data_IF_436186065129
#
_entry.id   IF_436186065129
#
_cell.length_a   1.000
_cell.length_b   1.000
_cell.length_c   1.000
_cell.angle_alpha   90.00
_cell.angle_beta   90.00
_cell.angle_gamma   90.00
#
_symmetry.space_group_name_H-M   'P 1'
#
loop_
_entity.id
_entity.type
_entity.pdbx_description
1 polymer ?
#
# COMPACT_ATOMS: atom_id res chain seq x y z
N UNK A 1 -3.70 -4.30 4.97
CA UNK A 1 -2.75 -5.74 4.51
C UNK A 1 -3.08 -6.77 5.40
N UNK A 2 -3.16 -5.99 7.15
CA UNK A 2 -3.55 -6.98 8.22
C UNK A 2 -4.69 -7.22 8.56
N UNK A 3 -5.69 -6.44 8.26
CA UNK A 3 -6.97 -7.11 8.44
C UNK A 3 -7.48 -8.08 7.10
N UNK A 4 -7.15 -8.70 6.20
CA UNK A 4 -7.33 -9.44 5.38
C UNK A 4 -6.66 -11.05 5.70
N UNK A 5 -5.40 -10.88 6.04
CA UNK A 5 -4.70 -12.12 6.62
C UNK A 5 -4.74 -12.54 7.91
N UNK A 6 -5.51 -11.52 8.24
CA UNK A 6 -5.86 -12.13 9.93
C UNK A 6 -7.03 -12.91 9.56
N UNK A 7 -7.97 -12.21 9.12
CA UNK A 7 -9.42 -12.72 8.58
C UNK A 7 -9.19 -14.37 7.85
N UNK A 8 -8.40 -13.86 6.75
CA UNK A 8 -8.02 -15.41 6.74
C UNK A 8 -7.44 -16.35 7.04
N UNK A 9 -6.45 -16.51 8.07
CA UNK A 9 -5.97 -17.34 9.10
C UNK A 9 -6.24 -17.56 9.62
N UNK A 10 -8.09 -16.88 10.97
CA UNK A 10 -8.74 -16.65 11.65
C UNK A 10 -9.80 -17.41 11.06
N UNK A 11 -10.32 -17.46 9.73
CA UNK A 11 -11.10 -18.21 9.12
C UNK A 11 -11.15 -19.45 9.34
N UNK A 12 -9.53 -20.07 9.00
CA UNK A 12 -9.58 -21.59 9.36
C UNK A 12 -9.51 -22.27 10.79
N UNK A 13 -10.08 -21.42 11.81
CA UNK A 13 -10.21 -21.70 12.85
C UNK A 13 -11.40 -22.34 13.07
N UNK A 14 -11.71 -23.93 14.07
CA UNK A 14 -12.57 -24.17 14.22
C UNK A 14 -13.51 -23.57 15.72
N UNK A 15 -12.69 -22.29 16.39
CA UNK A 15 -13.21 -21.57 17.41
C UNK A 15 -13.55 -20.07 17.20
N UNK A 16 -14.95 -19.87 17.21
CA UNK A 16 -15.78 -18.71 17.07
C UNK A 16 -15.14 -17.62 18.52
N UNK A 17 -14.66 -18.37 19.48
CA UNK A 17 -14.24 -17.49 20.68
C UNK A 17 -13.12 -17.24 19.69
N UNK A 18 -12.10 -17.79 19.79
CA UNK A 18 -10.82 -17.37 18.63
C UNK A 18 -10.55 -16.62 18.09
N UNK A 19 -12.01 -17.03 17.05
CA UNK A 19 -11.52 -15.64 16.10
C UNK A 19 -12.39 -14.21 15.91
N UNK A 20 -13.26 -14.13 17.20
CA UNK A 20 -13.54 -12.52 18.04
C UNK A 20 -12.30 -12.04 18.68
N UNK A 21 -11.69 -12.75 19.11
CA UNK A 21 -10.65 -11.85 20.32
C UNK A 21 -9.54 -12.14 19.18
N UNK A 22 -9.32 -12.53 18.60
CA UNK A 22 -7.97 -12.29 17.74
C UNK A 22 -8.09 -10.88 16.70
N UNK A 23 -9.36 -10.63 16.34
CA UNK A 23 -10.31 -9.73 15.47
C UNK A 23 -10.32 -8.30 16.11
N UNK A 24 -10.45 -8.53 17.79
CA UNK A 24 -10.49 -7.63 18.34
C UNK A 24 -8.87 -6.84 19.09
N UNK A 25 -8.17 -8.14 19.55
CA UNK A 25 -7.09 -7.86 19.35
C UNK A 25 -5.83 -6.89 18.21
N UNK A 26 -6.65 -7.95 17.28
CA UNK A 26 -5.65 -6.69 15.66
C UNK A 26 -6.25 -5.57 15.87
N UNK A 27 -7.73 -4.99 16.02
CA UNK A 27 -8.00 -3.82 15.83
C UNK A 27 -7.55 -2.64 16.69
N UNK A 28 -7.75 -3.18 18.14
CA UNK A 28 -7.07 -2.68 19.30
C UNK A 28 -4.94 -1.79 19.45
N UNK A 29 -4.27 -3.07 18.01
CA UNK A 29 -3.18 -2.76 17.73
C UNK A 29 -3.15 -1.91 16.80
N UNK A 30 -3.96 -2.12 15.63
CA UNK A 30 -3.89 -0.91 14.77
C UNK A 30 -4.54 0.35 15.23
N UNK A 31 -5.25 0.58 16.06
CA UNK A 31 -5.60 2.07 16.34
C UNK A 31 -4.48 2.32 17.15
N UNK A 32 -3.91 1.79 18.27
CA UNK A 32 -2.79 2.38 18.84
C UNK A 32 -1.41 2.71 18.05
N UNK A 33 -1.02 1.61 16.43
CA UNK A 33 0.09 2.25 15.95
C UNK A 33 -0.49 2.91 15.04
N UNK A 34 -1.81 3.48 14.37
CA UNK A 34 -2.03 4.58 13.20
C UNK A 34 -2.04 5.72 13.14
N UNK A 35 -1.36 6.40 14.12
CA UNK A 35 -0.58 7.65 13.95
C UNK A 35 0.58 7.37 13.39
N UNK A 36 1.87 6.28 13.76
CA UNK A 36 3.15 6.17 13.30
C UNK A 36 3.09 5.63 12.29
N UNK A 37 1.73 5.10 11.25
CA UNK A 37 1.77 4.06 10.60
C UNK A 37 1.03 5.80 9.14
N UNK A 38 0.06 6.37 9.70
CA UNK A 38 -0.04 7.61 9.24
C UNK A 38 1.14 8.50 8.55
N UNK A 39 1.78 8.97 9.98
CA UNK A 39 2.88 9.47 9.68
C UNK A 39 3.90 9.15 8.54
N UNK A 40 4.11 7.80 8.28
CA UNK A 40 5.20 7.23 7.44
C UNK A 40 4.17 7.35 6.21
N UNK A 41 2.99 7.25 6.04
CA UNK A 41 2.01 7.07 4.77
C UNK A 41 2.71 9.16 4.18
N UNK A 42 2.24 9.15 4.81
CA UNK A 42 2.45 10.78 4.91
C UNK A 42 3.81 11.42 4.07
N UNK A 43 4.80 10.99 4.87
CA UNK A 43 6.26 11.07 4.26
C UNK A 43 6.28 10.79 2.91
N UNK A 44 6.14 9.75 2.44
CA UNK A 44 6.21 9.04 1.07
C UNK A 44 4.52 9.00 0.37
N UNK A 45 4.43 10.29 -0.39
CA UNK A 45 3.20 10.03 -1.03
C UNK A 45 2.85 9.29 -2.20
N UNK A 46 3.76 8.07 -2.60
CA UNK A 46 3.51 7.05 -3.16
C UNK A 46 2.91 5.75 -2.89
N UNK A 47 3.16 5.75 -1.01
CA UNK A 47 2.73 4.64 -0.35
C UNK A 47 1.48 4.85 0.28
N UNK A 48 1.03 6.42 -0.50
CA UNK A 48 -0.50 6.80 0.21
C UNK A 48 -1.63 6.34 -0.83
N UNK A 49 -0.71 6.46 -2.38
CA UNK A 49 -1.75 6.06 -3.44
C UNK A 49 -2.00 5.00 -3.50
N UNK A 50 -0.52 3.86 -3.22
CA UNK A 50 -0.59 2.10 -3.31
C UNK A 50 -1.64 1.65 -2.01
N UNK A 51 -1.73 2.50 -1.18
CA UNK A 51 -2.82 1.68 0.33
C UNK A 51 -4.04 2.37 -0.09
N UNK A 52 -4.53 3.28 -1.07
CA UNK A 52 -5.47 3.47 -1.11
C UNK A 52 -6.43 2.61 -2.77
N UNK A 53 -5.02 2.29 -3.34
CA UNK A 53 -5.69 1.38 -4.68
C UNK A 53 -5.72 -0.42 -4.18
N UNK A 54 -4.77 -0.52 -2.94
CA UNK A 54 -5.14 -2.01 -2.93
C UNK A 54 -6.67 -2.28 -1.50
N UNK A 55 -6.66 -0.75 -0.95
CA UNK A 55 -8.23 -0.59 -0.36
C UNK A 55 -9.29 -1.13 -1.45
N UNK A 56 -8.99 -0.21 -2.47
CA UNK A 56 -10.14 -0.22 -4.16
C UNK A 56 -10.30 -1.78 -4.46
N UNK A 57 -8.97 -2.58 -4.57
CA UNK A 57 -9.03 -3.61 -5.27
C UNK A 57 -9.29 -4.76 -4.13
N UNK A 58 -8.70 -4.91 -3.23
CA UNK A 58 -9.59 -5.63 -2.45
C UNK A 58 -11.03 -5.47 -2.24
N UNK A 59 -11.69 -4.56 -1.91
CA UNK A 59 -12.69 -4.12 -2.07
C UNK A 59 -13.93 -4.25 -3.15
N UNK A 60 -13.12 -4.48 -4.52
CA UNK A 60 -14.01 -5.36 -5.86
C UNK A 60 -13.82 -6.30 -5.88
N UNK A 61 -12.92 -7.28 -5.30
CA UNK A 61 -12.29 -8.68 -4.92
C UNK A 61 -13.79 -9.04 -4.03
N UNK A 62 -13.84 -8.44 -2.88
CA UNK A 62 -14.73 -8.95 -2.08
C UNK A 62 -16.07 -9.00 -2.68
N UNK A 63 -16.48 -7.30 -3.53
CA UNK A 63 -17.66 -7.15 -4.03
C UNK A 63 -18.01 -8.64 -5.22
N UNK A 64 -17.07 -9.06 -5.64
CA UNK A 64 -17.15 -10.01 -6.99
C UNK A 64 -17.14 -11.79 -6.55
N UNK A 65 -16.17 -11.98 -5.47
CA UNK A 65 -16.57 -12.66 -4.72
C UNK A 65 -18.03 -13.27 -3.76
N UNK A 66 -18.06 -12.39 -3.38
CA UNK A 66 -19.82 -12.51 -2.77
C UNK A 66 -21.13 -12.13 -3.76
N UNK A 67 -20.87 -11.78 -4.99
CA UNK A 67 -21.77 -11.99 -6.30
C UNK A 67 -21.73 -13.11 -7.02
N UNK A 68 -20.53 -13.69 -7.21
CA UNK A 68 -20.54 -14.75 -8.42
C UNK A 68 -18.77 -15.28 -7.86
N UNK A 69 -19.13 -16.14 -6.81
CA UNK A 69 -18.18 -17.31 -5.98
C UNK A 69 -17.31 -18.19 -6.92
N UNK A 70 -18.39 -18.65 -7.52
CA UNK A 70 -18.11 -19.56 -8.63
C UNK A 70 -17.03 -19.11 -9.76
N UNK A 71 -17.08 -17.80 -10.52
CA UNK A 71 -16.39 -17.23 -11.70
C UNK A 71 -15.37 -16.93 -10.65
N UNK A 72 -15.56 -16.35 -9.54
CA UNK A 72 -14.28 -15.59 -8.70
C UNK A 72 -12.89 -17.03 -8.65
N UNK A 73 -13.37 -18.77 -7.87
CA UNK A 73 -12.71 -19.58 -7.62
C UNK A 73 -12.03 -20.03 -9.22
N UNK A 74 -12.94 -19.67 -10.26
CA UNK A 74 -12.46 -20.52 -11.38
C UNK A 74 -11.61 -19.76 -12.31
N UNK A 75 -11.71 -18.55 -12.60
CA UNK A 75 -10.72 -17.51 -12.94
C UNK A 75 -9.32 -17.55 -12.11
N UNK A 76 -9.17 -17.71 -10.85
CA UNK A 76 -8.21 -17.87 -9.96
C UNK A 76 -7.93 -16.42 -9.59
N UNK A 77 -8.86 -15.46 -9.66
CA UNK A 77 -8.69 -14.04 -9.24
C UNK A 77 -7.79 -13.68 -7.76
N UNK A 78 -7.58 -14.38 -7.12
CA UNK A 78 -6.99 -14.30 -5.83
C UNK A 78 -5.52 -14.47 -5.78
N UNK A 79 -5.24 -15.55 -6.64
CA UNK A 79 -4.10 -15.39 -7.35
C UNK A 79 -3.31 -14.20 -7.96
N UNK A 80 -4.09 -13.50 -8.70
CA UNK A 80 -3.88 -12.76 -9.88
C UNK A 80 -3.89 -11.14 -9.17
N UNK A 81 -4.66 -10.95 -8.00
CA UNK A 81 -4.89 -10.30 -7.54
C UNK A 81 -3.14 -10.11 -5.89
N UNK A 82 -2.88 -11.15 -5.30
CA UNK A 82 -1.72 -11.26 -4.51
C UNK A 82 -0.46 -10.97 -5.54
N UNK A 83 -0.31 -12.12 -6.71
CA UNK A 83 0.84 -11.02 -7.25
C UNK A 83 0.67 -9.93 -7.46
N UNK A 84 -0.30 -9.03 -8.25
CA UNK A 84 -0.26 -7.64 -8.81
C UNK A 84 -0.03 -6.80 -7.04
N UNK A 85 -0.26 -7.50 -5.77
CA UNK A 85 0.30 -6.16 -4.81
C UNK A 85 1.28 -6.46 -4.67
N UNK A 86 1.88 -7.67 -4.79
CA UNK A 86 3.23 -7.88 -4.19
C UNK A 86 4.35 -7.17 -5.42
N UNK A 87 4.08 -7.46 -6.62
CA UNK A 87 4.66 -6.46 -8.03
C UNK A 87 4.47 -4.96 -7.77
N UNK A 88 3.23 -4.78 -7.22
CA UNK A 88 3.29 -2.99 -7.18
C UNK A 88 4.27 -2.45 -6.33
N UNK A 89 4.42 -3.46 -4.61
CA UNK A 89 5.15 -3.15 -3.54
C UNK A 89 6.27 -2.78 -4.09
N UNK A 90 7.28 -3.79 -5.22
CA UNK A 90 8.35 -4.13 -5.10
C UNK A 90 8.61 -2.72 -5.80
N UNK A 91 8.07 -2.66 -7.01
CA UNK A 91 7.83 -1.65 -7.92
C UNK A 91 8.37 0.10 -7.12
N UNK A 92 6.92 0.17 -6.48
CA UNK A 92 6.93 1.54 -5.69
C UNK A 92 8.34 1.72 -5.00
N UNK A 93 8.45 0.47 -3.86
CA UNK A 93 10.13 0.37 -3.54
C UNK A 93 11.71 0.65 -3.95
N UNK A 94 11.63 -0.17 -5.02
CA UNK A 94 12.46 0.63 -5.97
C UNK A 94 12.44 1.59 -6.79
N UNK A 95 11.59 2.49 -6.77
CA UNK A 95 10.94 3.96 -7.21
C UNK A 95 11.15 4.34 -6.04
N UNK A 96 11.36 4.32 -4.92
CA UNK A 96 11.79 4.75 -3.47
C UNK A 96 12.90 5.32 -3.22
N UNK A 97 13.51 4.19 -3.35
CA UNK A 97 15.14 3.54 -3.67
C UNK A 97 15.73 4.77 -4.97
N UNK A 98 15.51 4.88 -5.83
CA UNK A 98 15.93 5.40 -6.83
C UNK A 98 15.68 7.10 -6.62
N UNK A 99 14.71 7.17 -5.80
CA UNK A 99 14.28 8.66 -5.99
C UNK A 99 15.05 9.60 -5.03
N UNK A 100 15.03 8.60 -4.22
CA UNK A 100 16.57 9.25 -3.05
C UNK A 100 17.80 9.54 -3.84
N UNK A 101 18.26 9.10 -5.06
CA UNK A 101 19.46 9.13 -5.69
C UNK A 101 19.33 10.38 -6.29
N UNK A 102 18.31 11.13 -6.89
CA UNK A 102 17.95 11.92 -7.77
C UNK A 102 18.17 14.15 -7.30
N UNK A 103 18.41 13.43 -6.30
CA UNK A 103 18.43 14.75 -5.43
C UNK A 103 19.48 15.87 -5.27
N UNK A 104 20.61 15.33 -6.39
CA UNK A 104 21.58 16.25 -6.71
C UNK A 104 20.88 17.22 -7.84
N UNK A 105 20.91 18.49 -7.69
CA UNK A 105 20.12 19.66 -8.33
C UNK A 105 21.69 19.43 -9.31
N UNK A 106 20.91 19.15 -10.52
CA UNK A 106 21.72 19.67 -12.00
C UNK A 106 22.29 21.33 -11.88
N UNK A 107 23.70 21.41 -11.53
CA UNK A 107 24.51 22.90 -11.57
C UNK A 107 24.08 22.83 -13.17
N UNK A 108 23.43 23.95 -13.21
CA UNK A 108 23.35 24.88 -14.76
C UNK A 108 24.35 25.52 -14.74
N UNK A 109 26.17 25.34 -15.75
CA UNK A 109 26.81 26.44 -15.55
C UNK A 109 26.86 27.44 -16.35
N UNK A 110 25.21 27.69 -16.85
CA UNK A 110 25.47 28.89 -17.95
C UNK A 110 24.52 29.66 -16.81
N UNK A 111 24.60 30.40 -15.92
CA UNK A 111 24.10 31.49 -15.33
C UNK A 111 24.73 32.72 -16.28
N UNK A 112 24.06 33.65 -16.87
CA UNK A 112 24.78 34.60 -18.01
C UNK A 112 24.80 35.89 -16.53
N UNK A 113 25.97 35.95 -17.08
CA UNK A 113 26.34 36.99 -16.13
C UNK A 113 25.76 38.78 -16.06
N UNK A 114 25.05 38.74 -15.35
CA UNK A 114 24.32 40.05 -15.92
C UNK A 114 25.65 40.94 -15.79
N UNK A 115 25.98 41.85 -16.84
CA UNK A 115 27.17 42.88 -16.58
C UNK A 115 25.99 43.72 -16.26
N UNK A 116 26.29 44.44 -14.68
CA UNK A 116 25.37 45.71 -14.11
C UNK A 116 26.34 46.57 -14.89
N UNK A 117 25.77 47.45 -16.21
CA UNK A 117 26.54 48.61 -16.84
C UNK A 117 26.70 49.65 -15.73
N UNK A 118 28.16 49.98 -16.27
CA UNK A 118 28.76 51.30 -15.31
C UNK A 118 27.74 52.08 -16.81
N UNK A 119 26.88 53.17 -15.67
CA UNK A 119 27.32 54.81 -16.05
C UNK A 119 27.18 55.08 -14.73
#
# INVERSE_FOLDING_TARGET
FSLDSVITAVGISNSLVVMITAIVLAAVIMVVFSGQVSAFIERHPSMKILALSFLILIGSMLVIEGWAHEAAEELHLKNYIYFAMAFAVIVDFLQLRLKSKENKPVKLHNQPKLTEGTD
#
